data_IF_105936428585
#
_entry.id   IF_105936428585
#
_cell.length_a   1.000
_cell.length_b   1.000
_cell.length_c   1.000
_cell.angle_alpha   90.00
_cell.angle_beta   90.00
_cell.angle_gamma   90.00
#
_symmetry.space_group_name_H-M   'P 1'
#
loop_
_entity.id
_entity.type
_entity.pdbx_description
1 polymer ?
#
# COMPACT_ATOMS: atom_id res chain seq x y z
N UNK A 1 36.46 28.81 -28.49
CA UNK A 1 35.39 30.01 -27.54
C UNK A 1 35.99 29.50 -26.41
N UNK A 2 37.13 30.28 -26.32
CA UNK A 2 37.88 30.10 -24.70
C UNK A 2 37.29 30.58 -23.61
N UNK A 3 36.22 30.14 -23.16
CA UNK A 3 35.26 30.59 -22.24
C UNK A 3 36.23 31.19 -20.88
N UNK A 4 36.15 32.58 -20.53
CA UNK A 4 37.47 33.30 -19.54
C UNK A 4 36.82 33.43 -18.31
N UNK A 5 36.83 32.40 -17.93
CA UNK A 5 36.19 31.88 -16.26
C UNK A 5 37.16 30.67 -16.48
N UNK A 6 38.02 31.00 -14.92
CA UNK A 6 38.84 30.38 -14.31
C UNK A 6 38.27 28.98 -13.91
N UNK A 7 38.36 27.83 -14.05
CA UNK A 7 38.14 26.83 -13.81
C UNK A 7 37.89 26.35 -12.47
N UNK A 8 38.66 26.55 -11.82
CA UNK A 8 38.79 26.68 -10.32
C UNK A 8 37.30 27.98 -9.42
N UNK A 9 36.97 28.40 -10.15
CA UNK A 9 35.88 29.29 -9.91
C UNK A 9 34.84 29.00 -10.31
N UNK A 10 34.31 27.95 -11.44
CA UNK A 10 33.32 27.45 -12.13
C UNK A 10 33.43 26.13 -11.16
N UNK A 11 34.23 25.30 -10.72
CA UNK A 11 34.16 24.68 -9.52
C UNK A 11 33.81 24.22 -8.33
N UNK A 12 34.17 25.68 -7.99
CA UNK A 12 32.80 26.22 -6.65
C UNK A 12 31.84 26.21 -6.12
N UNK A 13 31.52 27.31 -7.59
CA UNK A 13 30.15 27.31 -7.80
C UNK A 13 29.19 26.33 -7.72
N UNK A 14 30.06 25.71 -9.01
CA UNK A 14 29.06 24.02 -9.16
C UNK A 14 28.66 23.08 -7.84
N UNK A 15 30.46 23.05 -7.14
CA UNK A 15 30.03 22.60 -6.15
C UNK A 15 29.12 23.14 -5.02
N UNK A 16 28.92 24.33 -4.34
CA UNK A 16 28.09 25.18 -3.68
C UNK A 16 26.67 24.97 -4.46
N UNK A 17 26.24 24.70 -5.55
CA UNK A 17 25.15 24.40 -6.64
C UNK A 17 24.66 23.17 -6.20
N UNK A 18 25.54 21.89 -5.48
CA UNK A 18 25.12 20.67 -5.63
C UNK A 18 24.28 20.17 -3.90
N UNK A 19 23.30 19.30 -3.86
CA UNK A 19 22.70 19.31 -2.68
C UNK A 19 24.25 18.25 -1.87
N UNK A 20 23.69 19.06 -0.14
CA UNK A 20 25.23 18.47 0.76
C UNK A 20 25.61 16.73 0.79
N UNK A 21 24.32 16.17 0.59
CA UNK A 21 24.62 14.39 0.05
C UNK A 21 25.22 14.09 -1.11
N UNK A 22 25.39 14.69 -2.27
CA UNK A 22 26.43 14.79 -3.10
C UNK A 22 27.47 15.31 -2.58
N UNK A 23 27.63 16.02 -2.37
CA UNK A 23 28.33 16.97 -1.98
C UNK A 23 29.54 16.17 -1.40
N UNK A 24 28.79 15.36 -0.33
CA UNK A 24 29.52 14.76 0.64
C UNK A 24 30.16 13.39 0.13
N UNK A 25 29.06 13.02 -0.89
CA UNK A 25 29.54 11.33 -1.48
C UNK A 25 30.61 11.65 -2.40
N UNK A 26 30.82 13.17 -3.08
CA UNK A 26 32.09 12.95 -4.08
C UNK A 26 33.11 13.40 -3.58
N UNK A 27 33.07 14.29 -2.03
CA UNK A 27 34.95 14.70 -1.69
C UNK A 27 34.88 13.67 -0.90
N UNK A 28 34.22 12.40 -0.05
CA UNK A 28 34.50 11.16 0.96
C UNK A 28 35.23 10.00 -0.29
N UNK A 29 35.18 10.12 -1.85
CA UNK A 29 35.68 8.89 -2.53
C UNK A 29 36.87 8.91 -2.21
N UNK A 30 37.42 7.55 -2.47
CA UNK A 30 38.57 6.93 -1.94
C UNK A 30 39.92 7.58 -3.14
N UNK A 31 39.46 8.25 -3.91
CA UNK A 31 40.29 8.53 -5.57
C UNK A 31 40.66 10.10 -5.18
N UNK A 32 40.53 10.76 -4.06
CA UNK A 32 40.90 11.85 -3.57
C UNK A 32 39.96 13.08 -4.39
N UNK A 33 39.94 14.34 -3.81
CA UNK A 33 39.27 15.59 -4.53
C UNK A 33 39.27 16.12 -6.14
N UNK A 34 38.24 15.43 -6.68
CA UNK A 34 38.12 15.77 -8.26
C UNK A 34 38.86 17.09 -8.74
N UNK A 35 39.95 17.26 -9.25
CA UNK A 35 40.77 18.23 -9.94
C UNK A 35 40.28 19.10 -11.38
N UNK A 36 39.18 18.30 -11.63
CA UNK A 36 38.56 18.60 -13.20
C UNK A 36 37.12 19.00 -13.04
N UNK A 37 36.27 20.21 -13.75
CA UNK A 37 35.29 20.30 -13.90
C UNK A 37 34.42 19.28 -14.75
N UNK A 38 35.30 18.76 -15.26
CA UNK A 38 34.52 17.29 -16.00
C UNK A 38 34.42 16.12 -15.30
N UNK A 39 35.36 16.11 -14.66
CA UNK A 39 35.23 14.81 -13.47
C UNK A 39 34.08 14.94 -11.88
N UNK A 40 34.06 16.29 -11.69
CA UNK A 40 32.68 17.22 -11.12
C UNK A 40 31.66 16.95 -11.94
N UNK A 41 31.37 17.01 -13.23
CA UNK A 41 30.17 16.94 -13.41
C UNK A 41 29.66 14.98 -13.21
N UNK A 42 30.48 14.00 -14.42
CA UNK A 42 30.83 12.70 -14.63
C UNK A 42 29.78 11.98 -12.99
N UNK A 43 30.70 12.43 -11.95
CA UNK A 43 30.36 12.41 -10.55
C UNK A 43 29.41 12.59 -10.19
N UNK A 44 28.43 13.77 -10.29
CA UNK A 44 27.36 14.78 -9.38
C UNK A 44 26.62 13.64 -10.40
N UNK A 45 26.55 13.68 -11.79
CA UNK A 45 25.08 12.84 -12.13
C UNK A 45 25.17 11.69 -11.98
N UNK A 46 26.49 10.14 -12.09
CA UNK A 46 26.67 9.12 -11.55
C UNK A 46 25.72 9.24 -10.22
N UNK A 47 26.04 10.26 -9.26
CA UNK A 47 25.64 10.08 -8.02
C UNK A 47 24.32 9.91 -7.62
N UNK A 48 23.56 11.39 -8.44
CA UNK A 48 22.10 12.11 -8.68
C UNK A 48 21.63 10.52 -8.97
N UNK A 49 21.95 10.13 -10.28
CA UNK A 49 21.19 8.94 -10.49
C UNK A 49 21.06 7.77 -9.77
N UNK A 50 22.07 7.40 -8.67
CA UNK A 50 22.03 6.62 -7.44
C UNK A 50 20.74 6.57 -6.55
N UNK A 51 21.01 8.18 -6.37
CA UNK A 51 20.29 8.98 -5.54
C UNK A 51 18.91 8.92 -5.56
N UNK A 52 17.95 9.05 -7.25
CA UNK A 52 17.29 8.87 -7.69
C UNK A 52 16.39 7.79 -7.73
N UNK A 53 17.37 6.52 -8.07
CA UNK A 53 17.15 5.03 -8.17
C UNK A 53 16.43 4.52 -6.48
N UNK A 54 17.64 4.92 -5.63
CA UNK A 54 16.95 4.59 -3.90
C UNK A 54 15.83 5.09 -3.89
N UNK A 55 15.52 6.66 -4.08
CA UNK A 55 14.87 7.17 -3.62
C UNK A 55 12.77 6.32 -4.52
N UNK A 56 13.33 6.20 -5.83
CA UNK A 56 12.79 5.41 -6.21
C UNK A 56 11.57 3.92 -5.69
N UNK A 57 13.00 3.41 -5.26
CA UNK A 57 12.57 1.94 -4.55
C UNK A 57 11.62 2.16 -3.50
N UNK A 58 12.39 3.55 -2.51
CA UNK A 58 11.75 3.87 -1.31
C UNK A 58 10.14 3.96 -1.72
N UNK A 59 9.86 4.93 -2.46
CA UNK A 59 8.48 5.24 -2.84
C UNK A 59 7.45 3.84 -3.32
N UNK A 60 7.97 2.75 -3.81
CA UNK A 60 7.91 1.54 -3.84
C UNK A 60 7.75 0.77 -3.21
N UNK A 61 8.33 0.83 -1.91
CA UNK A 61 8.21 0.42 -0.55
C UNK A 61 7.45 0.69 0.77
N UNK A 62 7.05 2.10 0.60
CA UNK A 62 6.19 2.47 1.59
C UNK A 62 5.11 1.64 1.21
N UNK A 63 4.47 1.41 2.21
CA UNK A 63 2.50 0.41 2.57
C UNK A 63 2.17 1.74 1.91
N UNK A 64 1.61 1.61 1.06
CA UNK A 64 0.02 2.18 0.67
C UNK A 64 -0.79 2.41 1.90
N UNK A 65 -0.41 3.27 2.41
CA UNK A 65 -1.38 3.15 3.83
C UNK A 65 -3.04 3.12 3.14
N UNK A 66 -4.21 2.11 3.20
CA UNK A 66 -5.26 3.20 2.43
C UNK A 66 -5.79 4.27 3.84
N UNK A 67 -6.27 4.76 3.10
CA UNK A 67 -6.76 5.99 3.85
C UNK A 67 -8.28 5.49 3.88
N UNK A 68 -8.80 4.73 4.67
CA UNK A 68 -9.99 4.35 5.01
C UNK A 68 -10.08 5.54 6.32
N UNK A 69 -10.42 6.85 5.88
CA UNK A 69 -11.04 7.54 7.01
C UNK A 69 -12.30 7.29 6.90
N UNK A 70 -12.22 6.16 7.89
CA UNK A 70 -13.42 5.72 8.72
C UNK A 70 -14.09 6.79 9.29
N UNK A 71 -14.87 7.76 8.84
CA UNK A 71 -16.06 8.28 9.44
C UNK A 71 -16.98 7.62 9.91
N UNK A 72 -17.14 7.39 11.16
CA UNK A 72 -17.77 6.23 11.84
C UNK A 72 -19.38 7.09 11.49
N UNK A 73 -19.76 6.53 10.88
CA UNK A 73 -21.39 7.06 10.08
C UNK A 73 -21.64 5.45 10.72
N UNK A 74 -22.56 5.94 11.72
CA UNK A 74 -23.65 5.03 12.42
C UNK A 74 -24.13 4.01 11.64
N UNK A 75 -23.66 3.00 11.30
CA UNK A 75 -24.15 1.55 10.34
C UNK A 75 -25.28 0.66 10.49
N UNK A 76 -26.31 1.07 10.79
CA UNK A 76 -27.28 0.14 10.35
C UNK A 76 -27.21 -1.09 10.47
N UNK A 77 -27.34 -2.91 10.93
CA UNK A 77 -27.06 -3.82 10.64
C UNK A 77 -27.32 -4.28 9.72
N UNK A 78 -28.36 -3.56 9.08
CA UNK A 78 -29.18 -3.30 8.02
C UNK A 78 -28.36 -3.51 6.09
N UNK A 79 -27.27 -2.87 6.93
CA UNK A 79 -26.13 -2.14 5.55
C UNK A 79 -24.83 -3.14 5.42
N UNK A 80 -24.72 -4.20 6.46
CA UNK A 80 -23.49 -4.88 6.74
C UNK A 80 -23.59 -6.00 6.29
N UNK A 81 -24.82 -7.15 6.07
CA UNK A 81 -25.04 -7.95 6.09
C UNK A 81 -25.34 -8.42 4.35
N UNK A 82 -24.55 -9.47 3.90
CA UNK A 82 -24.75 -9.93 2.49
C UNK A 82 -26.24 -10.60 2.64
N UNK A 83 -26.66 -11.17 1.43
CA UNK A 83 -27.54 -10.87 1.07
C UNK A 83 -28.42 -12.18 1.67
N UNK A 84 -27.57 -13.41 1.96
CA UNK A 84 -27.47 -14.88 2.63
C UNK A 84 -27.65 -14.61 4.13
N UNK A 85 -26.88 -13.51 4.57
CA UNK A 85 -27.34 -13.27 6.32
C UNK A 85 -28.49 -12.31 6.59
N UNK A 86 -28.63 -11.74 5.71
CA UNK A 86 -30.16 -11.20 5.54
C UNK A 86 -31.60 -12.01 5.43
N UNK A 87 -31.41 -12.90 5.17
CA UNK A 87 -32.49 -13.77 4.92
C UNK A 87 -32.64 -14.64 6.61
N UNK A 88 -31.32 -15.27 6.09
CA UNK A 88 -31.32 -15.57 7.77
C UNK A 88 -31.59 -14.88 9.38
N UNK A 89 -31.31 -13.22 8.74
CA UNK A 89 -32.37 -12.51 10.22
C UNK A 89 -33.33 -12.48 9.85
N UNK A 90 -34.09 -12.73 8.73
CA UNK A 90 -35.48 -12.70 8.41
C UNK A 90 -35.66 -13.93 9.01
N UNK A 91 -35.86 -14.81 8.83
CA UNK A 91 -35.81 -16.56 9.17
C UNK A 91 -36.66 -16.45 10.58
N UNK A 92 -35.29 -15.77 11.14
CA UNK A 92 -35.02 -15.97 12.32
C UNK A 92 -35.46 -15.03 13.43
N UNK A 93 -36.32 -14.16 13.20
CA UNK A 93 -36.67 -12.93 13.87
C UNK A 93 -35.85 -12.04 14.16
N UNK A 94 -34.87 -11.81 13.88
CA UNK A 94 -33.94 -11.37 14.48
C UNK A 94 -33.69 -9.80 14.18
N UNK A 95 -33.42 -8.81 15.32
CA UNK A 95 -33.49 -7.49 15.41
C UNK A 95 -32.24 -6.84 14.29
N UNK A 96 -32.02 -6.48 13.24
CA UNK A 96 -31.16 -5.83 12.73
C UNK A 96 -30.47 -4.64 13.41
N UNK A 97 -31.66 -4.21 14.61
CA UNK A 97 -30.76 -3.13 15.54
C UNK A 97 -30.13 -3.62 16.76
N UNK A 98 -30.17 -4.46 17.32
CA UNK A 98 -30.15 -5.22 18.93
C UNK A 98 -29.11 -6.54 18.97
N UNK A 99 -29.78 -6.99 18.11
CA UNK A 99 -29.30 -8.91 17.24
C UNK A 99 -29.84 -9.50 18.00
N UNK A 100 -30.62 -9.37 18.65
CA UNK A 100 -31.47 -10.31 19.92
C UNK A 100 -32.80 -11.19 18.93
N UNK A 101 -33.17 -11.86 19.24
CA UNK A 101 -34.00 -12.60 18.30
C UNK A 101 -35.65 -12.41 18.96
N UNK A 102 -36.57 -12.58 18.27
CA UNK A 102 -38.12 -12.82 18.50
C UNK A 102 -38.72 -11.14 18.32
N UNK A 103 -38.01 -10.10 17.72
CA UNK A 103 -38.63 -9.21 17.07
C UNK A 103 -37.67 -8.85 16.01
N UNK A 104 -37.93 -7.42 15.05
CA UNK A 104 -37.53 -7.06 14.02
C UNK A 104 -37.28 -5.54 14.55
N UNK A 105 -36.54 -4.78 13.86
CA UNK A 105 -35.84 -3.71 14.23
C UNK A 105 -37.12 -2.78 14.46
N UNK A 106 -38.29 -2.60 13.85
CA UNK A 106 -39.14 -1.69 13.71
C UNK A 106 -39.90 -2.10 15.50
N UNK A 107 -40.08 -2.74 16.55
CA UNK A 107 -40.56 -3.69 17.33
C UNK A 107 -39.50 -3.53 18.79
N UNK A 108 -38.41 -3.03 18.31
CA UNK A 108 -37.16 -3.19 19.12
C UNK A 108 -37.30 -2.31 20.58
N UNK A 109 -37.39 -3.08 21.27
CA UNK A 109 -37.90 -2.19 22.67
C UNK A 109 -36.88 -1.13 23.44
N UNK A 110 -35.48 -1.29 22.79
CA UNK A 110 -34.25 -0.04 22.66
C UNK A 110 -34.19 0.53 21.76
N UNK A 111 -35.11 1.11 21.14
CA UNK A 111 -35.17 2.10 19.72
C UNK A 111 -34.70 3.77 20.12
N UNK A 112 -33.88 3.72 19.82
CA UNK A 112 -33.39 5.36 20.48
C UNK A 112 -32.66 5.35 21.90
N UNK A 113 -31.77 3.45 22.36
CA UNK A 113 -30.55 3.92 23.20
C UNK A 113 -29.75 3.29 21.83
N UNK A 114 -28.87 4.38 22.18
CA UNK A 114 -26.79 3.76 21.55
C UNK A 114 -26.55 2.37 22.06
N UNK A 115 -26.75 1.73 22.29
CA UNK A 115 -26.52 0.53 23.08
C UNK A 115 -24.99 -0.15 22.24
N UNK A 116 -24.37 -0.36 22.92
CA UNK A 116 -23.02 -0.85 22.45
C UNK A 116 -22.94 -2.11 21.45
N UNK A 117 -22.44 -1.86 20.12
CA UNK A 117 -22.10 -3.57 19.51
C UNK A 117 -21.63 -4.38 20.42
N UNK A 118 -22.19 -5.16 21.36
CA UNK A 118 -21.73 -6.76 21.12
C UNK A 118 -22.20 -7.59 20.00
N UNK A 119 -22.15 -7.96 18.87
CA UNK A 119 -21.98 -8.79 17.86
C UNK A 119 -20.65 -9.72 18.54
N UNK A 120 -20.80 -10.92 18.52
CA UNK A 120 -20.05 -11.84 18.47
C UNK A 120 -18.84 -11.62 16.99
N UNK A 121 -17.62 -10.88 17.47
CA UNK A 121 -16.84 -10.11 16.56
C UNK A 121 -16.58 -11.74 15.29
N UNK A 122 -17.11 -11.93 14.67
CA UNK A 122 -16.71 -12.74 13.84
C UNK A 122 -15.00 -11.73 12.79
N UNK A 123 -14.37 -12.00 13.85
CA UNK A 123 -12.79 -11.17 13.19
C UNK A 123 -12.66 -12.57 12.56
N UNK A 124 -12.94 -12.36 10.92
CA UNK A 124 -12.18 -12.59 10.17
C UNK A 124 -10.60 -13.26 10.60
N UNK A 125 -9.98 -14.24 10.63
CA UNK A 125 -8.44 -14.63 11.16
C UNK A 125 -7.89 -14.14 10.64
N UNK A 126 -6.89 -13.07 10.74
CA UNK A 126 -5.76 -12.91 9.48
C UNK A 126 -5.42 -13.89 9.38
N UNK A 127 -5.19 -14.34 8.71
CA UNK A 127 -4.25 -15.89 8.02
C UNK A 127 -3.35 -14.91 8.07
N UNK A 128 -1.78 -15.47 8.35
CA UNK A 128 -0.88 -15.38 8.60
C UNK A 128 -0.31 -15.58 6.41
N UNK A 129 0.87 -14.83 6.31
CA UNK A 129 0.99 -15.07 4.92
C UNK A 129 1.32 -16.21 4.50
N UNK A 130 2.02 -17.19 5.36
CA UNK A 130 2.24 -18.61 4.88
C UNK A 130 0.66 -19.19 4.96
N UNK A 131 -0.05 -18.86 5.81
CA UNK A 131 -1.59 -19.41 6.15
C UNK A 131 -2.74 -19.03 4.61
N UNK A 132 -2.23 -18.32 4.35
CA UNK A 132 -2.97 -17.42 3.11
C UNK A 132 -2.59 -18.81 2.02
N UNK A 133 -1.59 -18.06 1.70
CA UNK A 133 -0.78 -18.74 0.74
C UNK A 133 -1.09 -20.20 0.75
N UNK A 134 -1.29 -21.39 1.89
CA UNK A 134 -1.69 -22.63 1.81
C UNK A 134 -2.87 -22.66 1.15
N UNK A 135 -3.90 -21.86 1.85
CA UNK A 135 -5.28 -21.89 1.49
C UNK A 135 -5.53 -21.25 0.00
N UNK A 136 -4.84 -20.62 -0.62
CA UNK A 136 -4.84 -20.35 -1.79
C UNK A 136 -4.25 -21.42 -2.76
N UNK A 137 -3.29 -22.11 -2.59
CA UNK A 137 -2.65 -23.25 -3.51
C UNK A 137 -3.63 -24.45 -3.24
N UNK A 138 -3.97 -24.92 -1.78
CA UNK A 138 -5.68 -25.59 -1.47
C UNK A 138 -6.48 -25.43 -2.87
N UNK A 139 -7.13 -24.09 -2.74
CA UNK A 139 -8.13 -23.63 -3.58
C UNK A 139 -8.11 -24.43 -5.21
N UNK A 140 -7.07 -24.17 -5.12
CA UNK A 140 -6.54 -23.71 -6.47
C UNK A 140 -6.47 -25.37 -7.22
N UNK A 141 -6.14 -26.54 -6.10
CA UNK A 141 -5.56 -27.54 -6.39
C UNK A 141 -6.79 -28.52 -6.26
N UNK A 142 -7.62 -27.72 -5.98
CA UNK A 142 -9.41 -28.41 -5.57
C UNK A 142 -10.19 -27.88 -7.30
N UNK A 143 -9.92 -26.93 -7.83
CA UNK A 143 -10.39 -27.12 -9.09
C UNK A 143 -9.38 -27.35 -10.10
N UNK A 144 -10.86 -28.34 -10.71
CA UNK A 144 -9.41 -29.56 -11.82
C UNK A 144 -8.63 -28.70 -12.95
N UNK A 145 -7.76 -29.52 -13.57
CA UNK A 145 -6.53 -28.61 -14.10
C UNK A 145 -7.18 -28.18 -15.00
N UNK A 146 -8.26 -28.12 -15.76
CA UNK A 146 -8.52 -27.18 -17.17
C UNK A 146 -9.20 -25.50 -16.97
N UNK A 147 -9.16 -25.59 -15.72
CA UNK A 147 -9.38 -23.90 -15.17
C UNK A 147 -8.56 -23.05 -14.87
N UNK A 148 -7.00 -23.86 -14.21
CA UNK A 148 -5.72 -23.42 -14.11
C UNK A 148 -5.27 -23.01 -15.65
N UNK A 149 -5.48 -23.13 -16.62
CA UNK A 149 -4.97 -22.89 -18.12
C UNK A 149 -5.86 -21.35 -18.43
N UNK A 150 -7.32 -21.22 -18.42
CA UNK A 150 -7.76 -20.25 -18.76
C UNK A 150 -7.37 -19.34 -17.93
N UNK A 151 -6.95 -19.29 -16.43
CA UNK A 151 -6.56 -17.88 -15.32
C UNK A 151 -5.29 -17.84 -15.78
N UNK A 152 -3.98 -18.57 -16.33
CA UNK A 152 -2.99 -18.14 -16.63
C UNK A 152 -2.93 -17.38 -18.35
N UNK A 153 -3.74 -17.89 -19.02
CA UNK A 153 -4.08 -17.39 -20.79
C UNK A 153 -4.86 -15.85 -20.09
N UNK A 154 -5.37 -15.06 -19.27
CA UNK A 154 -5.64 -13.84 -18.81
C UNK A 154 -5.02 -13.14 -18.20
N UNK A 155 -4.11 -13.91 -17.79
CA UNK A 155 -2.81 -13.03 -16.69
C UNK A 155 -2.23 -12.42 -17.75
N UNK A 156 -1.53 -13.62 -19.29
CA UNK A 156 -0.60 -12.88 -20.41
C UNK A 156 -1.12 -12.23 -21.42
N UNK A 157 -2.36 -11.63 -21.34
CA UNK A 157 -3.18 -11.12 -22.18
C UNK A 157 -3.16 -9.68 -21.59
N UNK A 158 -3.04 -9.48 -20.56
CA UNK A 158 -2.73 -8.13 -19.39
C UNK A 158 -1.22 -7.65 -19.64
N UNK A 159 -0.62 -7.40 -20.68
CA UNK A 159 1.19 -7.53 -20.73
C UNK A 159 1.21 -6.16 -20.12
N UNK A 160 2.59 -6.39 -19.03
CA UNK A 160 3.54 -5.24 -18.97
C UNK A 160 4.51 -5.35 -19.50
#
# INVERSE_FOLDING_TARGET
MDTKYDDEALMKFFREGLPESLQNKIMLQTDGEPKTLDKWYKLAIKYDNQYKLVMANRKKREPIKPKIARKEKEVTVRRMLSESDRKDYMVAEKCFHCAKTGHISRDCPTKGQAQQTLLPRYKPKKLSPREAFTKIRALIAEQGEGEQEEIFDLMGKEGF
#
